data_IF_947995686796
#
_entry.id   IF_947995686796
#
_cell.length_a   1.000
_cell.length_b   1.000
_cell.length_c   1.000
_cell.angle_alpha   90.00
_cell.angle_beta   90.00
_cell.angle_gamma   90.00
#
_symmetry.space_group_name_H-M   'P 1'
#
loop_
_entity.id
_entity.type
_entity.pdbx_description
1 polymer ?
#
# COMPACT_ATOMS: atom_id res chain seq x y z
N UNK A 1 -16.55 -14.22 -4.35
CA UNK A 1 -16.03 -13.97 -2.94
C UNK A 1 -15.13 -13.78 -2.22
N UNK A 2 -14.66 -12.51 -2.23
CA UNK A 2 -13.13 -11.78 -2.13
C UNK A 2 -12.59 -12.15 -1.01
N UNK A 3 -11.32 -12.63 -1.19
CA UNK A 3 -10.30 -12.94 0.29
C UNK A 3 -10.31 -11.05 0.96
N UNK A 4 -10.74 -10.24 1.22
CA UNK A 4 -10.98 -9.24 1.52
C UNK A 4 -11.71 -9.10 2.79
N UNK A 5 -12.91 -10.28 2.57
CA UNK A 5 -13.65 -10.14 3.49
C UNK A 5 -13.04 -11.45 4.72
N UNK A 6 -12.42 -12.24 4.80
CA UNK A 6 -11.80 -13.00 5.63
C UNK A 6 -10.54 -12.20 6.29
N UNK A 7 -10.34 -11.44 5.94
CA UNK A 7 -9.44 -10.52 6.37
C UNK A 7 -9.98 -9.39 7.27
N UNK A 8 -11.36 -8.93 6.82
CA UNK A 8 -11.95 -8.18 7.54
C UNK A 8 -12.72 -8.77 9.19
N UNK A 9 -13.42 -9.94 8.61
CA UNK A 9 -13.87 -10.61 9.74
C UNK A 9 -13.06 -11.90 10.82
N UNK A 10 -11.98 -11.84 10.93
CA UNK A 10 -10.89 -11.84 12.22
C UNK A 10 -10.47 -11.31 12.63
N UNK A 11 -10.93 -9.90 13.32
CA UNK A 11 -10.74 -8.58 13.98
C UNK A 11 -11.98 -8.01 14.25
N UNK A 12 -12.96 -8.35 14.91
CA UNK A 12 -14.27 -7.76 15.03
C UNK A 12 -14.21 -6.17 15.86
N UNK A 13 -13.09 -6.13 16.47
CA UNK A 13 -12.56 -4.88 17.36
C UNK A 13 -11.35 -4.44 16.47
N UNK A 14 -11.43 -3.45 16.43
CA UNK A 14 -10.12 -2.43 15.96
C UNK A 14 -10.29 -1.71 15.00
N UNK A 15 -10.79 -2.35 13.18
CA UNK A 15 -10.90 -1.27 12.41
C UNK A 15 -10.76 0.21 12.59
N UNK A 16 -11.86 1.16 13.24
CA UNK A 16 -12.03 2.24 13.78
C UNK A 16 -10.73 2.89 14.66
N UNK A 17 -10.55 1.94 15.74
CA UNK A 17 -9.06 2.87 15.97
C UNK A 17 -7.82 2.77 15.52
N UNK A 18 -7.67 1.47 14.42
CA UNK A 18 -6.46 1.10 13.54
C UNK A 18 -6.14 2.29 11.96
N UNK A 19 -7.91 2.61 11.99
CA UNK A 19 -7.78 3.62 11.05
C UNK A 19 -7.44 5.32 11.59
N UNK A 20 -7.68 5.30 12.82
CA UNK A 20 -7.82 6.93 13.90
C UNK A 20 -9.00 8.02 12.84
N UNK A 21 -9.91 7.03 12.49
CA UNK A 21 -10.88 7.78 11.83
C UNK A 21 -12.38 8.02 11.90
N UNK A 22 -12.47 9.13 11.62
CA UNK A 22 -14.34 9.23 11.93
C UNK A 22 -15.40 8.26 11.89
N UNK A 23 -16.12 8.01 12.72
CA UNK A 23 -17.14 6.34 12.55
C UNK A 23 -17.70 6.63 11.51
N UNK A 24 -18.28 7.95 10.40
CA UNK A 24 -18.92 8.03 9.30
C UNK A 24 -17.74 7.89 8.28
N UNK A 25 -16.69 8.04 8.32
CA UNK A 25 -15.36 7.93 7.12
C UNK A 25 -15.55 6.35 7.21
N UNK A 26 -15.43 5.64 8.82
CA UNK A 26 -14.97 4.15 8.69
C UNK A 26 -15.92 3.50 8.08
N UNK A 27 -17.38 4.02 7.92
CA UNK A 27 -18.27 3.24 7.41
C UNK A 27 -18.68 3.23 5.99
N UNK A 28 -18.11 4.37 5.54
CA UNK A 28 -17.51 4.59 4.17
C UNK A 28 -16.98 3.76 3.58
N UNK A 29 -16.07 3.54 4.19
CA UNK A 29 -14.74 2.29 3.83
C UNK A 29 -15.04 0.96 4.04
N UNK A 30 -16.00 0.85 5.20
CA UNK A 30 -16.20 -0.49 5.13
C UNK A 30 -17.13 -0.83 3.51
N UNK A 31 -18.58 0.24 3.07
CA UNK A 31 -18.80 -0.27 1.95
C UNK A 31 -18.26 -0.12 0.69
N UNK A 32 -16.51 0.72 0.57
CA UNK A 32 -15.80 0.51 -0.46
C UNK A 32 -15.25 -1.17 -0.38
N UNK A 33 -15.10 -2.03 0.58
CA UNK A 33 -14.35 -3.20 1.04
C UNK A 33 -15.14 -4.10 1.02
N UNK A 34 -16.58 -3.92 1.01
CA UNK A 34 -17.67 -4.74 0.46
C UNK A 34 -17.64 -4.75 -0.87
N UNK A 35 -17.27 -3.72 -1.48
CA UNK A 35 -17.72 -3.56 -2.81
C UNK A 35 -18.48 -3.03 -3.82
N UNK A 36 -18.84 -2.11 -2.74
CA UNK A 36 -20.18 -0.98 -3.50
C UNK A 36 -19.22 0.43 -3.29
N UNK A 37 -18.94 0.38 -4.31
CA UNK A 37 -18.24 1.98 -4.59
C UNK A 37 -19.03 2.89 -5.03
N UNK A 38 -20.56 3.02 -5.52
CA UNK A 38 -21.15 4.17 -5.51
C UNK A 38 -21.39 4.30 -4.30
N UNK A 39 -22.28 3.73 -3.46
CA UNK A 39 -22.71 4.04 -1.98
C UNK A 39 -21.17 4.54 -1.37
N UNK A 40 -20.30 4.12 -1.34
CA UNK A 40 -18.99 4.46 -0.57
C UNK A 40 -19.07 6.17 -1.36
N UNK A 41 -18.89 5.80 -2.04
CA UNK A 41 -19.04 7.30 -3.09
C UNK A 41 -19.97 8.54 -2.62
N UNK A 42 -21.23 7.88 -2.65
CA UNK A 42 -21.95 9.13 -2.33
C UNK A 42 -22.18 9.62 -0.56
N UNK A 43 -21.54 8.36 0.24
CA UNK A 43 -21.35 8.29 1.51
C UNK A 43 -19.96 9.42 2.18
N UNK A 44 -18.69 9.29 1.08
CA UNK A 44 -17.75 10.51 1.18
C UNK A 44 -18.12 11.59 0.68
N UNK A 45 -18.81 11.70 -0.33
CA UNK A 45 -19.17 12.99 -0.52
C UNK A 45 -20.15 13.89 0.16
N UNK A 46 -20.83 13.00 0.89
CA UNK A 46 -21.69 13.58 1.93
C UNK A 46 -20.54 13.92 3.30
N UNK A 47 -19.50 13.22 3.55
CA UNK A 47 -18.53 13.44 4.39
C UNK A 47 -18.20 15.60 4.31
N UNK A 48 -17.74 15.06 2.90
CA UNK A 48 -17.36 16.21 2.31
C UNK A 48 -17.86 17.28 2.30
N UNK A 49 -18.84 17.28 2.23
CA UNK A 49 -19.88 18.68 2.18
C UNK A 49 -20.18 19.00 3.43
N UNK A 50 -20.38 18.00 4.47
CA UNK A 50 -20.05 18.70 6.29
C UNK A 50 -18.79 19.20 6.30
N UNK A 51 -17.68 18.52 5.55
CA UNK A 51 -16.27 19.00 6.11
C UNK A 51 -15.65 18.81 4.79
N UNK A 52 -15.26 19.43 4.01
CA UNK A 52 -14.39 19.90 2.86
C UNK A 52 -13.36 19.34 2.41
N UNK A 53 -12.79 19.57 4.11
CA UNK A 53 -11.08 19.03 4.35
C UNK A 53 -10.79 18.00 5.08
N UNK A 54 -11.66 17.36 5.07
CA UNK A 54 -11.33 16.23 5.84
C UNK A 54 -10.72 14.80 4.48
N UNK A 55 -9.48 14.73 5.35
CA UNK A 55 -8.57 14.24 3.93
C UNK A 55 -8.55 12.70 3.89
N UNK A 56 -9.15 12.13 5.07
CA UNK A 56 -9.72 11.02 4.95
C UNK A 56 -10.68 10.35 3.87
N UNK A 57 -11.86 11.05 4.20
CA UNK A 57 -12.96 11.19 3.27
C UNK A 57 -12.60 11.39 1.52
N UNK A 58 -11.49 12.37 1.22
CA UNK A 58 -10.89 12.80 0.29
C UNK A 58 -10.15 11.63 -0.47
N UNK A 59 -9.38 10.72 0.65
CA UNK A 59 -8.50 9.66 0.02
C UNK A 59 -9.69 8.36 -0.13
N UNK A 60 -10.36 8.41 0.32
CA UNK A 60 -11.71 7.64 -0.02
C UNK A 60 -12.33 7.73 -1.29
N UNK A 61 -12.80 9.42 -1.65
CA UNK A 61 -13.33 9.67 -2.71
C UNK A 61 -12.55 9.28 -4.15
N UNK A 62 -10.94 9.59 -3.70
CA UNK A 62 -10.20 9.36 -4.87
C UNK A 62 -9.64 7.77 -5.26
N UNK A 63 -10.31 7.48 -4.34
CA UNK A 63 -10.09 5.46 -4.26
C UNK A 63 -11.38 5.17 -5.10
N UNK A 64 -12.60 5.53 -4.83
CA UNK A 64 -13.93 5.39 -5.48
C UNK A 64 -13.64 6.01 -6.89
N UNK A 65 -13.18 7.31 -7.19
CA UNK A 65 -12.56 7.24 -8.43
C UNK A 65 -12.01 7.02 -9.07
N UNK A 66 -11.19 5.85 -8.90
CA UNK A 66 -9.83 5.29 -9.39
C UNK A 66 -10.90 4.04 -10.09
N UNK A 67 -11.82 3.45 -9.14
CA UNK A 67 -12.33 1.95 -9.70
C UNK A 67 -14.06 2.57 -10.68
N UNK A 68 -13.95 4.26 -10.89
CA UNK A 68 -15.06 4.25 -11.40
C UNK A 68 -14.83 4.72 -12.65
N UNK A 69 -14.30 3.79 -13.67
CA UNK A 69 -14.33 3.65 -15.00
C UNK A 69 -12.53 4.38 -15.38
N UNK A 70 -11.56 3.97 -14.32
CA UNK A 70 -10.31 4.53 -14.20
C UNK A 70 -9.49 5.74 -14.79
N UNK A 71 -10.38 6.73 -13.96
CA UNK A 71 -10.08 8.27 -13.62
C UNK A 71 -8.86 8.52 -13.43
N UNK A 72 -7.75 7.45 -13.51
CA UNK A 72 -6.22 7.65 -12.53
C UNK A 72 -5.94 8.73 -12.16
N UNK A 73 -6.09 10.03 -12.99
CA UNK A 73 -5.33 11.19 -13.16
C UNK A 73 -6.23 12.12 -11.94
N UNK A 74 -7.64 12.29 -12.09
CA UNK A 74 -8.68 12.49 -11.14
C UNK A 74 -8.53 12.13 -10.21
N UNK A 75 -8.06 11.04 -9.85
CA UNK A 75 -8.11 10.22 -8.28
C UNK A 75 -6.92 10.85 -8.06
N UNK A 76 -5.46 10.70 -8.97
CA UNK A 76 -4.40 11.13 -8.17
C UNK A 76 -4.29 12.74 -7.68
N UNK A 77 -4.99 13.39 -8.56
CA UNK A 77 -5.29 15.06 -7.98
C UNK A 77 -6.31 15.02 -6.50
N UNK A 78 -7.14 13.99 -6.32
CA UNK A 78 -7.90 14.17 -5.28
C UNK A 78 -6.85 13.10 -3.81
N UNK A 79 -6.23 12.29 -4.40
CA UNK A 79 -5.42 12.15 -3.30
C UNK A 79 -4.41 12.77 -2.98
N UNK A 80 -3.67 13.33 -3.78
CA UNK A 80 -2.54 14.37 -3.54
C UNK A 80 -3.08 15.60 -2.80
N UNK A 81 -4.62 16.01 -3.43
CA UNK A 81 -5.19 16.90 -2.22
C UNK A 81 -5.07 16.29 -0.85
N UNK A 82 -5.88 15.30 -0.66
CA UNK A 82 -5.69 14.62 0.73
C UNK A 82 -4.21 14.49 1.62
N UNK A 83 -3.27 14.26 0.88
CA UNK A 83 -1.66 14.65 1.12
C UNK A 83 -1.44 15.64 1.42
N UNK A 84 -1.66 16.58 0.92
CA UNK A 84 -1.49 18.48 1.58
C UNK A 84 -1.95 18.87 2.45
N UNK A 85 -3.90 18.06 3.05
CA UNK A 85 -4.69 18.44 3.80
C UNK A 85 -3.70 18.07 4.94
N UNK A 86 -3.63 16.80 5.17
CA UNK A 86 -2.29 15.90 6.02
C UNK A 86 -1.28 15.23 5.40
N UNK A 87 -0.10 16.07 5.76
CA UNK A 87 0.88 15.53 5.15
C UNK A 87 1.51 14.07 6.46
N UNK A 88 0.81 13.88 7.42
CA UNK A 88 1.14 12.86 8.99
C UNK A 88 0.10 11.55 8.46
N UNK A 89 -0.93 11.83 7.85
CA UNK A 89 -2.08 10.92 7.36
C UNK A 89 -1.43 9.80 6.52
N UNK A 90 -1.50 8.56 6.84
CA UNK A 90 -1.12 7.36 6.14
C UNK A 90 -1.98 7.20 5.12
N UNK A 91 -3.68 7.70 4.90
CA UNK A 91 -4.54 7.39 4.41
C UNK A 91 -4.22 8.18 2.58
N UNK A 92 -3.99 9.55 2.69
CA UNK A 92 -3.61 9.89 1.64
C UNK A 92 -2.47 9.67 0.63
N UNK A 93 -1.35 8.71 1.04
CA UNK A 93 -0.25 8.57 0.66
C UNK A 93 -1.08 6.81 0.50
N UNK A 94 -1.37 6.28 1.24
CA UNK A 94 -2.32 4.59 0.73
C UNK A 94 -3.10 4.86 -0.73
N UNK A 95 -4.11 5.71 -0.76
CA UNK A 95 -5.00 6.11 -1.85
C UNK A 95 -4.12 6.36 -3.23
N UNK A 96 -3.20 7.40 -3.26
CA UNK A 96 -2.06 7.20 -3.98
C UNK A 96 -1.15 6.51 -4.58
N UNK A 97 -0.87 5.34 -3.31
CA UNK A 97 -0.13 3.92 -3.39
C UNK A 97 -1.03 3.28 -4.14
N UNK A 98 -2.51 2.94 -4.06
CA UNK A 98 -3.48 2.04 -4.96
C UNK A 98 -3.77 2.59 -6.30
N UNK A 99 -3.84 4.28 -6.69
CA UNK A 99 -4.10 4.54 -7.74
C UNK A 99 -3.11 4.31 -8.39
N UNK A 100 -2.09 4.37 -8.32
CA UNK A 100 -0.57 4.50 -9.06
C UNK A 100 -0.71 2.68 -9.37
N UNK A 101 -0.77 2.09 -8.87
CA UNK A 101 -0.87 0.55 -8.79
C UNK A 101 -2.18 0.03 -9.91
N UNK A 102 -3.10 0.58 -9.39
CA UNK A 102 -4.07 0.62 -10.28
C UNK A 102 -4.13 0.90 -11.97
N UNK A 103 -3.03 2.73 -11.95
CA UNK A 103 -2.76 2.89 -13.41
C UNK A 103 -1.73 2.59 -13.69
N UNK A 104 -0.74 1.29 -13.28
CA UNK A 104 0.58 0.58 -14.16
C UNK A 104 1.58 1.27 -13.88
N UNK A 105 1.47 2.14 -12.73
CA UNK A 105 2.89 2.94 -11.80
C UNK A 105 3.66 2.03 -10.39
N UNK A 106 3.40 1.10 -11.07
CA UNK A 106 4.08 0.32 -9.98
C UNK A 106 5.37 1.02 -9.01
N UNK A 107 6.72 1.50 -9.32
CA UNK A 107 7.13 1.78 -8.98
C UNK A 107 6.47 3.04 -7.87
N UNK A 108 6.06 4.28 -8.56
CA UNK A 108 5.22 5.61 -7.49
C UNK A 108 4.67 4.68 -6.74
N UNK A 109 3.70 3.79 -6.94
CA UNK A 109 2.22 3.02 -6.12
C UNK A 109 3.24 2.12 -4.50
N UNK A 110 4.53 1.61 -5.08
CA UNK A 110 5.40 1.19 -4.23
C UNK A 110 5.91 2.11 -3.26
N UNK A 111 6.38 3.07 -3.79
CA UNK A 111 7.46 4.82 -2.72
C UNK A 111 6.01 5.13 -2.00
N UNK A 112 4.70 5.32 -2.69
CA UNK A 112 3.95 5.72 -1.48
C UNK A 112 3.21 4.85 -0.23
N UNK A 113 3.16 3.28 -0.90
CA UNK A 113 2.63 2.47 0.35
C UNK A 113 3.50 2.57 1.42
N UNK A 114 4.97 2.60 0.89
CA UNK A 114 6.26 2.45 1.75
C UNK A 114 6.27 3.97 2.88
N UNK A 115 5.89 5.33 2.65
CA UNK A 115 5.36 5.92 2.95
C UNK A 115 4.92 5.99 4.27
N UNK A 116 3.54 5.28 3.71
CA UNK A 116 2.42 5.25 4.67
C UNK A 116 2.49 4.00 5.43
N UNK A 117 3.02 3.10 4.81
CA UNK A 117 4.13 2.00 6.08
C UNK A 117 4.70 2.62 7.32
N UNK A 118 5.50 3.35 7.09
CA UNK A 118 6.17 4.36 8.00
C UNK A 118 4.90 5.27 8.94
N UNK A 119 4.13 5.58 8.41
CA UNK A 119 3.48 6.50 9.23
C UNK A 119 2.16 5.48 10.06
N UNK A 120 1.71 4.83 9.45
CA UNK A 120 0.51 3.67 9.95
C UNK A 120 1.17 2.47 9.76
N UNK A 121 1.99 1.54 10.03
CA UNK A 121 2.53 0.29 10.29
C UNK A 121 1.13 -0.46 10.33
N UNK A 122 0.40 -0.42 11.05
CA UNK A 122 -0.71 -1.71 11.75
C UNK A 122 -1.85 -1.08 10.74
N UNK A 123 -1.67 -0.33 9.75
CA UNK A 123 -3.51 0.14 8.87
C UNK A 123 -3.42 -1.64 7.85
N UNK A 124 -5.07 -1.73 7.90
CA UNK A 124 -4.79 -2.67 7.51
C UNK A 124 -4.98 -2.44 5.93
N UNK A 125 -5.33 -1.57 5.16
CA UNK A 125 -5.65 -0.68 4.33
C UNK A 125 -4.47 -1.63 3.44
N UNK A 126 -3.18 -1.56 4.20
CA UNK A 126 -1.81 -1.16 3.34
C UNK A 126 -1.33 -2.97 2.87
N UNK A 127 -2.26 -3.61 3.55
CA UNK A 127 -2.15 -5.49 3.57
C UNK A 127 -2.47 -5.05 1.68
N UNK A 128 -3.98 -4.59 1.37
CA UNK A 128 -4.73 -4.70 0.35
C UNK A 128 -3.74 -3.74 -1.03
N UNK A 129 -2.84 -2.72 -0.40
CA UNK A 129 -1.98 -2.22 -1.37
C UNK A 129 -0.54 -3.21 -2.15
N UNK A 130 -0.62 -3.53 -1.06
CA UNK A 130 0.71 -4.51 -1.23
C UNK A 130 0.53 -5.65 -1.73
N UNK A 131 -0.42 -6.37 -1.48
CA UNK A 131 -1.05 -7.16 -2.00
C UNK A 131 -1.51 -7.19 -3.59
N UNK A 132 -2.01 -5.92 -3.94
CA UNK A 132 -1.99 -5.45 -5.57
C UNK A 132 -0.49 -5.55 -6.26
N UNK A 133 0.43 -4.32 -5.55
CA UNK A 133 1.50 -4.25 -5.95
C UNK A 133 2.29 -5.78 -6.09
N UNK A 134 2.11 -6.70 -5.21
CA UNK A 134 2.88 -7.99 -4.91
C UNK A 134 1.91 -8.64 -6.45
N UNK A 135 1.09 -8.59 -6.84
CA UNK A 135 0.57 -9.14 -8.22
C UNK A 135 0.71 -8.79 -9.32
N UNK A 136 0.79 -7.28 -9.13
CA UNK A 136 1.10 -7.10 -10.61
C UNK A 136 2.62 -6.81 -10.92
N UNK A 137 3.51 -7.16 -9.91
CA UNK A 137 5.05 -7.51 -10.38
C UNK A 137 5.70 -8.25 -11.00
N UNK A 138 5.92 -8.62 -12.03
CA UNK A 138 6.70 -9.80 -12.51
C UNK A 138 7.48 -10.31 -11.75
N UNK A 139 7.84 -12.01 -11.66
CA UNK A 139 8.63 -12.61 -10.99
C UNK A 139 10.13 -12.36 -11.30
N UNK A 140 11.09 -12.58 -10.25
CA UNK A 140 12.69 -11.93 -10.64
C UNK A 140 12.75 -13.41 -11.92
N UNK A 141 13.01 -14.86 -11.13
CA UNK A 141 12.77 -15.54 -12.34
C UNK A 141 11.50 -15.46 -13.52
N UNK A 142 11.55 -15.51 -14.32
CA UNK A 142 10.49 -15.78 -15.26
C UNK A 142 9.98 -17.14 -15.55
N UNK A 143 11.32 -18.32 -15.30
CA UNK A 143 10.43 -19.42 -15.52
C UNK A 143 9.97 -20.25 -14.02
N UNK A 144 10.28 -19.10 -13.03
CA UNK A 144 9.33 -19.59 -11.50
C UNK A 144 7.91 -18.91 -11.50
N UNK A 145 7.25 -19.73 -10.55
CA UNK A 145 5.91 -19.14 -9.75
C UNK A 145 6.52 -18.13 -8.88
N UNK A 146 5.56 -17.07 -8.83
CA UNK A 146 5.93 -16.04 -7.96
C UNK A 146 5.80 -16.13 -6.70
N UNK A 147 5.06 -17.43 -6.16
CA UNK A 147 4.92 -18.09 -4.61
C UNK A 147 6.15 -18.94 -4.68
N UNK A 148 7.27 -19.21 -5.77
CA UNK A 148 8.06 -20.40 -5.66
C UNK A 148 9.00 -19.49 -4.56
N UNK A 149 9.46 -20.44 -3.93
CA UNK A 149 10.53 -19.88 -2.62
C UNK A 149 11.71 -19.31 -3.04
N UNK A 150 12.17 -19.96 -3.89
CA UNK A 150 13.34 -19.26 -4.74
C UNK A 150 12.73 -17.53 -5.63
N UNK A 151 11.94 -17.24 -5.76
CA UNK A 151 11.22 -16.13 -5.72
C UNK A 151 10.97 -14.97 -4.89
N UNK A 152 10.57 -15.82 -3.46
CA UNK A 152 10.22 -15.40 -2.26
C UNK A 152 11.77 -14.48 -1.94
N UNK A 153 12.73 -15.38 -1.68
CA UNK A 153 13.92 -14.82 -1.46
C UNK A 153 14.81 -13.70 -1.94
N UNK A 154 14.89 -14.16 -3.95
CA UNK A 154 15.11 -13.33 -4.82
C UNK A 154 14.59 -12.01 -3.95
N UNK A 155 13.24 -11.83 -4.56
CA UNK A 155 12.49 -10.54 -4.04
C UNK A 155 12.91 -9.61 -3.19
N UNK A 156 13.48 -10.60 -1.65
CA UNK A 156 14.10 -9.85 -0.91
C UNK A 156 15.52 -8.93 -1.08
N UNK A 157 15.96 -9.91 -1.31
CA UNK A 157 17.22 -9.60 -2.37
C UNK A 157 17.29 -8.19 -3.63
N UNK A 158 16.60 -8.32 -4.34
CA UNK A 158 15.70 -6.86 -5.19
C UNK A 158 15.88 -5.43 -4.21
N UNK A 159 15.29 -6.35 -3.22
CA UNK A 159 15.52 -4.55 -2.13
C UNK A 159 16.10 -3.66 -1.91
N UNK A 160 17.24 -5.05 -1.66
CA UNK A 160 18.65 -4.84 -1.15
C UNK A 160 19.15 -3.85 -1.92
N UNK A 161 19.09 -4.11 -3.62
CA UNK A 161 20.05 -3.36 -4.50
C UNK A 161 19.12 -2.12 -4.95
N UNK A 162 17.90 -2.07 -4.25
CA UNK A 162 17.24 -0.44 -3.91
C UNK A 162 17.99 0.46 -2.62
N UNK A 163 18.52 -0.15 -1.98
CA UNK A 163 18.92 0.77 -1.03
C UNK A 163 20.53 0.23 -0.81
N UNK A 164 21.23 1.57 -1.43
CA UNK A 164 22.57 1.44 -1.53
C UNK A 164 23.10 1.33 -0.49
N UNK A 165 22.71 1.72 0.95
CA UNK A 165 23.45 1.41 2.15
C UNK A 165 23.27 -0.26 2.60
N UNK A 166 21.92 -0.75 2.15
CA UNK A 166 21.99 -1.99 2.44
C UNK A 166 22.39 -3.04 1.71
N UNK A 167 22.99 -2.51 0.27
CA UNK A 167 23.82 -3.44 -0.66
C UNK A 167 24.83 -3.22 0.10
N UNK A 168 25.79 -2.05 0.61
CA UNK A 168 27.22 -1.77 0.90
C UNK A 168 27.19 -3.18 1.95
N UNK A 169 26.12 -2.96 3.05
CA UNK A 169 26.19 -3.89 3.95
C UNK A 169 26.49 -5.44 3.56
N UNK A 170 25.98 -5.36 2.68
CA UNK A 170 25.65 -6.92 2.36
C UNK A 170 27.26 -7.78 1.34
N UNK A 171 27.57 -6.82 0.90
CA UNK A 171 28.76 -6.93 0.70
C UNK A 171 30.18 -6.74 1.18
N UNK A 172 30.06 -6.08 1.94
CA UNK A 172 30.73 -6.06 2.98
C UNK A 172 31.05 -7.13 3.94
N UNK A 173 29.79 -7.71 4.44
CA UNK A 173 29.58 -8.93 5.22
C UNK A 173 30.11 -10.41 4.37
N UNK A 174 29.24 -9.96 3.32
CA UNK A 174 30.27 -11.11 2.47
C UNK A 174 31.98 -11.40 2.05
N UNK A 175 32.12 -9.96 1.47
CA UNK A 175 33.90 -10.16 1.68
C UNK A 175 34.32 -10.79 2.94
N UNK A 176 33.88 -10.63 3.94
CA UNK A 176 34.26 -10.15 5.59
C UNK A 176 34.45 -12.03 5.63
N UNK A 177 32.88 -12.43 5.48
CA UNK A 177 32.68 -13.90 5.41
C UNK A 177 33.88 -14.97 4.53
N UNK A 178 34.18 -14.51 3.33
CA UNK A 178 35.16 -14.79 2.44
C UNK A 178 36.75 -14.83 2.87
N UNK A 179 37.23 -13.50 3.77
CA UNK A 179 37.95 -13.54 4.20
C UNK A 179 38.23 -14.31 5.16
N UNK A 180 37.53 -14.67 6.38
CA UNK A 180 37.12 -15.55 7.36
C UNK A 180 38.32 -16.72 7.26
N UNK A 181 36.69 -17.09 6.11
CA UNK A 181 37.09 -18.39 5.77
C UNK A 181 38.16 -18.91 4.91
N UNK A 182 39.05 -17.74 4.01
CA UNK A 182 40.76 -18.45 3.42
C UNK A 182 41.12 -18.24 4.77
N UNK A 183 41.18 -16.97 6.24
CA UNK A 183 42.11 -17.38 7.24
C UNK A 183 42.11 -18.95 7.62
N UNK A 184 40.98 -19.58 7.93
CA UNK A 184 40.66 -20.50 8.99
C UNK A 184 41.26 -22.22 8.17
N UNK A 185 41.26 -21.96 6.94
CA UNK A 185 41.93 -22.93 6.40
C UNK A 185 42.80 -23.09 5.84
N UNK A 186 44.08 -21.87 6.39
CA UNK A 186 45.27 -21.77 6.20
C UNK A 186 45.55 -21.90 7.77
#
# INVERSE_FOLDING_TARGET
MSELRHLLEYRGDNIFTAMGACPSVCAAYKLLLDGDHEGAEQRFRRILKDNPEDHEALAGLAVCVAEDGGKFLTAEKLAKKATNMDRKSAAGYIALGYINLRGGRLQDGYGYLMKAKHLAPKDPRLQAGFAIYDRERPPVITGLSRLHPVNRTLNGVRNLRRNPAAMALAVVGTLGCLYLATNLVA
#
